data_IF_003784019973
#
_entry.id   IF_003784019973
#
_cell.length_a   1.000
_cell.length_b   1.000
_cell.length_c   1.000
_cell.angle_alpha   90.00
_cell.angle_beta   90.00
_cell.angle_gamma   90.00
#
_symmetry.space_group_name_H-M   'P 1'
#
loop_
_entity.id
_entity.type
_entity.pdbx_description
1 polymer ?
#
# COMPACT_ATOMS: atom_id res chain seq x y z
N UNK A 1 12.22 1.42 -36.04
CA UNK A 1 12.82 0.65 -35.40
C UNK A 1 13.31 0.08 -33.44
N UNK A 2 12.27 -0.98 -33.23
CA UNK A 2 12.16 -1.21 -32.00
C UNK A 2 12.76 -2.39 -31.34
N UNK A 3 13.72 -2.20 -30.62
CA UNK A 3 14.92 -3.00 -30.40
C UNK A 3 14.18 -4.11 -29.75
N UNK A 4 14.25 -5.48 -29.64
CA UNK A 4 13.82 -6.44 -28.70
C UNK A 4 14.24 -6.87 -27.25
N UNK A 5 12.94 -6.35 -26.55
CA UNK A 5 13.43 -5.96 -24.66
C UNK A 5 14.03 -6.99 -24.18
N UNK A 6 14.25 -8.04 -24.67
CA UNK A 6 15.45 -9.38 -24.49
C UNK A 6 16.64 -9.19 -24.57
N UNK A 7 17.08 -8.14 -25.91
CA UNK A 7 18.56 -7.78 -25.95
C UNK A 7 18.90 -6.67 -25.84
N UNK A 8 19.12 -6.76 -24.42
CA UNK A 8 19.82 -5.27 -23.57
C UNK A 8 20.90 -5.09 -23.03
N UNK A 9 21.74 -4.41 -22.88
CA UNK A 9 22.42 -4.56 -21.82
C UNK A 9 22.29 -3.26 -20.71
N UNK A 10 21.74 -3.74 -19.61
CA UNK A 10 21.32 -3.29 -18.12
C UNK A 10 21.89 -2.11 -17.62
N UNK A 11 23.42 -1.80 -18.44
CA UNK A 11 24.16 -0.34 -17.82
C UNK A 11 23.53 0.82 -18.49
N UNK A 12 23.16 0.85 -19.92
CA UNK A 12 23.25 1.60 -20.62
C UNK A 12 21.57 2.60 -20.10
N UNK A 13 21.47 3.76 -20.01
CA UNK A 13 20.04 4.50 -19.84
C UNK A 13 19.13 4.42 -21.12
N UNK A 14 18.03 3.63 -21.17
CA UNK A 14 17.12 3.79 -21.68
C UNK A 14 16.69 5.09 -22.17
N UNK A 15 16.18 5.83 -23.02
CA UNK A 15 15.62 7.22 -23.15
C UNK A 15 14.26 7.00 -23.55
N UNK A 16 13.22 6.74 -22.70
CA UNK A 16 11.78 6.35 -23.12
C UNK A 16 10.79 5.54 -21.94
N UNK A 17 9.50 5.57 -22.06
CA UNK A 17 8.89 4.95 -21.04
C UNK A 17 9.56 3.25 -20.97
N UNK A 18 9.86 3.11 -21.51
CA UNK A 18 10.29 1.55 -21.80
C UNK A 18 11.17 1.04 -20.34
N UNK A 19 12.04 2.11 -19.72
CA UNK A 19 13.01 1.92 -18.41
C UNK A 19 12.44 1.14 -17.66
N UNK A 20 10.81 0.86 -17.37
CA UNK A 20 10.02 0.22 -16.68
C UNK A 20 9.96 -0.78 -17.47
N UNK A 21 9.76 -1.23 -18.70
CA UNK A 21 9.68 -2.53 -18.79
C UNK A 21 11.09 -3.52 -18.62
N UNK A 22 11.99 -3.09 -18.10
CA UNK A 22 13.13 -3.77 -17.60
C UNK A 22 13.11 -4.71 -16.07
N UNK A 23 12.48 -4.29 -15.61
CA UNK A 23 12.07 -4.03 -14.28
C UNK A 23 11.74 -5.86 -13.90
N UNK A 24 10.96 -6.66 -14.98
CA UNK A 24 10.66 -8.13 -14.92
C UNK A 24 12.13 -8.77 -15.24
N UNK A 25 12.84 -8.75 -16.14
CA UNK A 25 14.42 -9.08 -16.06
C UNK A 25 14.84 -8.80 -15.82
N UNK A 26 15.38 -7.96 -14.37
CA UNK A 26 16.16 -7.91 -13.96
C UNK A 26 15.81 -9.23 -12.85
N UNK A 27 14.88 -8.97 -12.51
CA UNK A 27 14.32 -9.67 -10.96
C UNK A 27 14.14 -10.96 -11.51
N UNK A 28 14.53 -11.41 -13.11
CA UNK A 28 14.33 -13.13 -13.17
C UNK A 28 15.90 -12.93 -13.51
N UNK A 29 16.68 -11.80 -13.44
CA UNK A 29 18.73 -12.50 -13.57
C UNK A 29 18.76 -12.20 -11.84
N UNK A 30 17.96 -11.61 -11.13
CA UNK A 30 18.27 -11.80 -10.00
C UNK A 30 17.82 -13.19 -9.16
N UNK A 31 16.55 -13.79 -9.29
CA UNK A 31 15.93 -15.31 -8.96
C UNK A 31 17.01 -16.40 -9.97
N UNK A 32 18.05 -16.25 -10.91
CA UNK A 32 18.53 -16.93 -11.57
C UNK A 32 20.33 -16.80 -11.03
N UNK A 33 20.57 -16.00 -10.24
CA UNK A 33 21.72 -14.87 -10.12
C UNK A 33 22.87 -16.24 -9.42
N UNK A 34 23.99 -16.64 -10.37
CA UNK A 34 24.74 -17.43 -9.85
C UNK A 34 25.57 -17.29 -8.94
N UNK A 35 25.85 -15.83 -8.19
CA UNK A 35 25.94 -15.66 -6.94
C UNK A 35 25.33 -15.69 -5.70
N UNK A 36 24.07 -16.01 -5.97
CA UNK A 36 22.92 -16.58 -4.98
C UNK A 36 23.11 -18.08 -4.66
N UNK A 37 23.05 -18.85 -6.44
CA UNK A 37 23.24 -20.29 -6.13
C UNK A 37 23.92 -20.94 -5.66
N UNK A 38 25.90 -19.99 -5.81
CA UNK A 38 26.66 -20.55 -5.24
C UNK A 38 26.64 -20.33 -3.73
N UNK A 39 26.03 -19.30 -2.92
CA UNK A 39 25.98 -19.24 -1.88
C UNK A 39 24.75 -20.32 -0.60
N UNK A 40 24.19 -21.12 -2.14
CA UNK A 40 22.57 -21.63 -1.55
C UNK A 40 22.00 -20.84 -0.96
N UNK A 41 21.65 -19.70 -1.75
CA UNK A 41 20.72 -19.03 -0.67
C UNK A 41 19.60 -18.70 -1.78
N UNK A 42 18.15 -18.34 -1.54
CA UNK A 42 17.02 -18.68 -2.39
C UNK A 42 16.33 -17.35 -1.59
N UNK A 43 15.53 -16.42 -3.12
CA UNK A 43 14.87 -15.42 -2.84
C UNK A 43 13.45 -15.58 -2.32
N UNK A 44 13.10 -15.78 -1.06
CA UNK A 44 11.54 -15.69 -0.49
C UNK A 44 10.61 -14.94 -0.58
N UNK A 45 11.10 -13.53 -0.56
CA UNK A 45 10.34 -12.70 -0.61
C UNK A 45 11.00 -11.54 -1.55
N UNK A 46 9.94 -10.46 -2.16
CA UNK A 46 9.97 -9.87 -3.22
C UNK A 46 9.07 -8.29 -2.63
N UNK A 47 10.32 -7.02 -2.98
CA UNK A 47 9.45 -6.30 -2.10
C UNK A 47 9.35 -4.89 -3.16
N UNK A 48 8.45 -4.82 -3.38
CA UNK A 48 7.97 -3.51 -5.24
C UNK A 48 6.49 -2.79 -5.22
N UNK A 49 7.18 -2.05 -6.22
CA UNK A 49 5.29 -1.91 -7.29
C UNK A 49 4.81 -3.33 -7.25
N UNK A 50 3.44 -2.73 -7.28
CA UNK A 50 2.46 -3.57 -7.46
C UNK A 50 2.20 -3.66 -9.35
N UNK A 51 3.08 -4.00 -10.43
CA UNK A 51 3.52 -3.99 -11.25
C UNK A 51 2.83 -6.03 -11.53
N UNK A 52 2.14 -6.36 -12.59
CA UNK A 52 2.14 -8.01 -12.87
C UNK A 52 3.27 -8.60 -13.75
N UNK A 53 3.90 -7.74 -14.19
CA UNK A 53 4.63 -8.19 -14.90
C UNK A 53 6.28 -8.81 -14.50
N UNK A 54 6.50 -7.97 -13.12
CA UNK A 54 7.46 -8.66 -12.32
C UNK A 54 7.32 -9.77 -11.90
N UNK A 55 6.36 -9.90 -11.37
CA UNK A 55 5.52 -10.54 -10.38
C UNK A 55 5.44 -12.10 -11.07
N UNK A 56 4.80 -12.09 -12.53
CA UNK A 56 4.56 -13.16 -13.22
C UNK A 56 6.69 -13.78 -13.39
N UNK A 57 7.56 -12.65 -13.90
CA UNK A 57 8.69 -13.30 -14.52
C UNK A 57 9.50 -13.52 -13.43
N UNK A 58 8.76 -13.19 -12.08
CA UNK A 58 9.98 -14.35 -10.70
C UNK A 58 9.25 -15.35 -10.49
N UNK A 59 7.67 -15.77 -10.75
CA UNK A 59 7.36 -16.78 -10.58
C UNK A 59 7.56 -17.74 -11.50
N UNK A 60 7.68 -17.50 -12.69
CA UNK A 60 8.51 -18.32 -14.13
C UNK A 60 9.54 -18.79 -13.62
N UNK A 61 10.19 -18.30 -13.04
CA UNK A 61 11.60 -18.73 -13.01
C UNK A 61 11.69 -19.49 -11.64
N UNK A 62 11.57 -19.04 -10.86
CA UNK A 62 11.44 -19.48 -8.91
C UNK A 62 11.01 -21.45 -9.51
N UNK A 63 11.31 -22.35 -8.93
CA UNK A 63 11.13 -23.40 -8.34
C UNK A 63 10.30 -23.46 -7.13
N UNK A 64 10.12 -22.46 -6.08
CA UNK A 64 9.86 -22.10 -4.76
C UNK A 64 8.96 -20.99 -5.11
N UNK A 65 8.12 -21.26 -3.98
CA UNK A 65 7.36 -19.99 -4.46
C UNK A 65 7.75 -18.88 -3.86
N UNK A 66 7.47 -17.50 -3.98
CA UNK A 66 7.65 -16.34 -4.20
C UNK A 66 6.33 -15.32 -3.78
N UNK A 67 6.94 -14.72 -2.43
CA UNK A 67 5.73 -13.90 -1.55
C UNK A 67 6.16 -12.60 -2.21
N UNK A 68 5.11 -11.84 -3.10
CA UNK A 68 5.29 -10.52 -3.29
C UNK A 68 4.76 -9.49 -2.55
N UNK A 69 5.55 -8.53 -1.77
CA UNK A 69 4.54 -7.45 -1.06
C UNK A 69 4.27 -5.80 -1.33
N UNK A 70 3.58 -5.26 -1.76
CA UNK A 70 3.64 -4.10 -2.18
C UNK A 70 4.67 -3.17 -1.34
N UNK A 71 4.84 -2.07 -1.85
CA UNK A 71 6.05 -0.80 -1.46
C UNK A 71 4.90 -0.16 -0.52
N UNK A 72 4.85 0.10 0.72
CA UNK A 72 3.81 1.01 1.08
C UNK A 72 3.84 2.24 0.92
N UNK A 73 4.57 2.91 0.68
CA UNK A 73 4.68 4.50 -0.18
C UNK A 73 3.94 4.21 -1.43
N UNK A 74 4.19 2.97 -2.47
CA UNK A 74 3.12 3.29 -3.74
C UNK A 74 2.08 2.82 -3.22
N UNK A 75 1.59 2.02 -1.61
CA UNK A 75 0.14 1.74 -1.40
C UNK A 75 -0.16 3.27 -1.05
N UNK A 76 0.52 3.75 0.34
CA UNK A 76 -0.17 4.89 0.22
C UNK A 76 -0.52 6.01 -0.75
N UNK A 77 0.42 5.69 -1.88
CA UNK A 77 0.14 6.95 -3.06
C UNK A 77 -1.43 6.52 -3.86
N UNK A 78 -1.63 5.09 -3.92
CA UNK A 78 -3.03 4.72 -4.56
C UNK A 78 -4.50 5.31 -3.85
N UNK A 79 -3.99 5.11 -2.44
CA UNK A 79 -4.96 5.57 -1.87
C UNK A 79 -5.15 6.97 -1.47
N UNK A 80 -4.37 7.92 -1.68
CA UNK A 80 -4.40 9.30 -1.88
C UNK A 80 -5.40 9.53 -3.42
N UNK A 81 -4.90 8.71 -4.88
CA UNK A 81 -5.35 8.78 -6.11
C UNK A 81 -6.61 8.20 -6.22
N UNK A 82 -7.31 7.53 -4.97
CA UNK A 82 -8.50 7.28 -5.16
C UNK A 82 -9.76 8.21 -4.33
N UNK A 83 -8.82 8.60 -3.35
CA UNK A 83 -9.33 9.99 -2.78
C UNK A 83 -9.39 11.34 -3.54
N UNK A 84 -8.48 11.24 -4.38
CA UNK A 84 -9.03 12.82 -5.05
C UNK A 84 -10.14 12.49 -6.01
N UNK A 85 -9.91 11.28 -6.65
CA UNK A 85 -11.24 10.81 -7.46
C UNK A 85 -12.73 11.28 -6.79
N UNK A 86 -12.72 10.66 -6.12
CA UNK A 86 -14.09 10.77 -5.10
C UNK A 86 -14.26 12.56 -4.67
N UNK A 87 -13.11 13.23 -4.36
CA UNK A 87 -12.83 14.87 -4.45
C UNK A 87 -13.44 15.35 -5.84
N UNK A 88 -13.29 14.82 -6.88
CA UNK A 88 -12.84 15.24 -8.17
C UNK A 88 -14.67 15.06 -8.54
N UNK A 89 -14.96 14.59 -8.50
CA UNK A 89 -16.62 14.19 -8.66
C UNK A 89 -17.96 15.40 -8.49
N UNK A 90 -17.38 16.35 -7.85
CA UNK A 90 -18.47 17.42 -7.75
C UNK A 90 -19.25 16.98 -6.09
N UNK A 91 -19.86 15.63 -6.47
CA UNK A 91 -20.72 15.41 -5.54
C UNK A 91 -20.33 15.54 -3.87
N UNK A 92 -18.94 15.50 -3.31
CA UNK A 92 -18.43 15.83 -1.89
C UNK A 92 -17.55 17.10 -1.72
N UNK A 93 -18.37 18.09 -1.50
CA UNK A 93 -18.21 19.15 -1.30
C UNK A 93 -17.37 19.20 -0.01
N UNK A 94 -17.22 18.60 1.06
CA UNK A 94 -16.87 18.06 2.03
C UNK A 94 -15.42 17.36 2.44
N UNK A 95 -15.21 16.94 0.99
CA UNK A 95 -13.71 16.15 0.93
C UNK A 95 -12.86 16.89 0.59
N UNK A 96 -12.19 17.95 1.74
CA UNK A 96 -11.20 18.97 1.29
C UNK A 96 -10.20 18.16 1.03
N UNK A 97 -8.77 19.13 0.39
CA UNK A 97 -7.27 18.63 0.47
C UNK A 97 -6.86 17.87 1.68
N UNK A 98 -7.20 18.84 2.77
CA UNK A 98 -6.85 18.70 3.93
C UNK A 98 -7.47 17.26 4.77
N UNK A 99 -8.34 17.09 4.37
CA UNK A 99 -9.19 15.78 4.68
C UNK A 99 -8.70 14.38 4.21
N UNK A 100 -8.28 14.68 2.40
CA UNK A 100 -7.59 13.79 2.29
C UNK A 100 -6.07 13.65 3.14
N UNK A 101 -5.40 14.66 2.96
CA UNK A 101 -4.19 14.38 3.73
C UNK A 101 -4.38 14.05 4.96
N UNK A 102 -5.39 14.35 5.75
CA UNK A 102 -5.38 13.29 7.15
C UNK A 102 -6.15 12.23 7.27
N UNK A 103 -6.71 11.49 6.25
CA UNK A 103 -7.18 10.32 5.68
C UNK A 103 -6.18 9.34 5.34
N UNK A 104 -5.37 9.82 4.73
CA UNK A 104 -3.84 9.21 4.19
C UNK A 104 -2.66 9.12 5.40
N UNK A 105 -2.94 10.70 6.37
CA UNK A 105 -2.31 10.00 7.79
C UNK A 105 -2.56 8.73 8.33
N UNK A 106 -3.77 8.71 8.79
CA UNK A 106 -4.24 7.61 9.42
C UNK A 106 -4.07 6.39 8.91
N UNK A 107 -4.21 6.34 7.53
CA UNK A 107 -3.84 4.80 6.74
C UNK A 107 -2.31 4.70 7.22
N UNK A 108 -1.75 5.56 6.70
CA UNK A 108 -0.52 5.48 7.03
C UNK A 108 0.46 4.80 8.57
N UNK A 109 -0.66 5.66 9.56
CA UNK A 109 0.07 5.57 10.90
C UNK A 109 -0.76 3.89 10.94
N UNK A 110 -1.41 3.43 10.55
CA UNK A 110 -2.77 1.88 10.31
C UNK A 110 -1.70 0.91 9.82
N UNK A 111 -0.79 1.14 9.07
CA UNK A 111 0.46 0.31 8.41
C UNK A 111 1.78 0.19 9.35
N UNK A 112 2.21 1.34 9.95
CA UNK A 112 3.12 1.58 10.18
C UNK A 112 3.09 0.73 11.89
N UNK A 113 1.51 1.26 12.67
CA UNK A 113 1.85 0.38 13.78
C UNK A 113 1.45 -1.31 13.66
N UNK A 114 0.99 -1.98 12.93
CA UNK A 114 0.51 -3.08 12.74
C UNK A 114 1.74 -3.67 11.47
N UNK A 115 2.59 -3.83 11.43
CA UNK A 115 3.43 -4.60 11.00
C UNK A 115 3.61 -5.68 11.81
N UNK A 116 3.62 -6.92 10.24
CA UNK A 116 3.41 -8.39 11.03
C UNK A 116 1.64 -9.09 10.99
N UNK A 117 0.96 -8.03 11.32
CA UNK A 117 -0.17 -8.27 11.90
C UNK A 117 -1.55 -7.63 10.76
N UNK A 118 -1.63 -8.72 9.64
CA UNK A 118 -3.03 -8.22 9.08
C UNK A 118 -3.97 -8.14 9.52
N UNK A 119 -4.56 -8.62 10.17
CA UNK A 119 -5.74 -8.78 10.99
C UNK A 119 -6.02 -7.53 11.70
N UNK A 120 -4.99 -7.31 12.59
CA UNK A 120 -4.95 -6.15 12.91
C UNK A 120 -4.87 -4.53 12.43
N UNK A 121 -4.14 -4.72 11.26
CA UNK A 121 -4.12 -3.59 10.38
C UNK A 121 -5.40 -3.42 8.96
N UNK A 122 -6.14 -4.85 9.18
CA UNK A 122 -7.38 -4.53 8.68
C UNK A 122 -8.87 -3.79 9.53
N UNK A 123 -8.52 -4.39 10.53
CA UNK A 123 -9.89 -3.67 11.38
C UNK A 123 -9.01 -2.20 11.37
N UNK A 124 -7.96 -1.91 11.37
CA UNK A 124 -7.48 -0.37 12.14
C UNK A 124 -8.02 0.37 10.61
N UNK A 125 -7.52 0.16 9.07
CA UNK A 125 -8.29 0.49 7.74
C UNK A 125 -9.80 0.72 7.88
N UNK A 126 -10.04 -0.28 8.37
CA UNK A 126 -12.03 -0.39 8.54
C UNK A 126 -12.33 0.72 8.80
N UNK A 127 -11.88 1.33 10.15
CA UNK A 127 -12.03 2.27 11.21
C UNK A 127 -11.46 3.40 10.69
N UNK A 128 -11.02 3.82 10.01
CA UNK A 128 -10.65 4.96 9.38
C UNK A 128 -12.05 6.27 8.69
N UNK A 129 -12.98 5.38 8.22
CA UNK A 129 -14.36 6.26 7.75
C UNK A 129 -15.09 6.54 9.09
N UNK A 130 -14.84 5.29 10.20
CA UNK A 130 -15.98 5.85 11.31
C UNK A 130 -15.08 6.98 12.07
N UNK A 131 -13.53 7.12 12.55
CA UNK A 131 -13.03 7.84 12.98
C UNK A 131 -12.89 9.27 12.72
N UNK A 132 -12.60 9.27 11.17
CA UNK A 132 -13.22 10.50 10.26
C UNK A 132 -14.93 11.13 10.33
N UNK A 133 -15.33 10.55 10.72
CA UNK A 133 -17.11 11.12 11.23
C UNK A 133 -17.12 10.86 12.34
N UNK A 134 -16.38 11.25 13.35
CA UNK A 134 -16.40 11.14 14.67
C UNK A 134 -16.81 9.96 15.86
N UNK A 135 -17.20 8.57 14.68
CA UNK A 135 -17.56 7.31 15.35
C UNK A 135 -16.40 7.03 16.06
N UNK A 136 -16.03 7.02 17.25
CA UNK A 136 -14.86 6.30 17.89
C UNK A 136 -14.92 4.89 18.45
N UNK A 137 -16.33 4.11 17.92
CA UNK A 137 -17.30 3.41 18.90
C UNK A 137 -15.98 1.58 18.58
N UNK A 138 -14.98 2.04 17.44
CA UNK A 138 -14.48 1.00 16.78
C UNK A 138 -12.98 1.63 16.83
N UNK A 139 -12.55 2.59 16.95
CA UNK A 139 -11.21 2.71 16.94
C UNK A 139 -10.30 2.24 18.34
N UNK A 140 -9.09 1.92 17.56
CA UNK A 140 -7.85 1.42 18.96
C UNK A 140 -7.07 2.78 19.57
N UNK A 141 -6.17 2.31 20.05
CA UNK A 141 -5.15 3.18 20.49
C UNK A 141 -4.54 3.81 20.16
N UNK A 142 -4.63 4.36 18.73
CA UNK A 142 -4.17 5.16 17.90
C UNK A 142 -4.92 6.50 17.74
N UNK A 143 -6.43 5.96 18.46
CA UNK A 143 -7.43 7.20 18.31
C UNK A 143 -6.92 8.20 19.86
N UNK A 144 -6.58 9.72 19.34
CA UNK A 144 -6.42 10.73 20.57
C UNK A 144 -7.99 10.51 21.41
N UNK A 145 -9.05 10.60 20.34
CA UNK A 145 -9.91 10.38 21.62
C UNK A 145 -10.05 9.71 22.43
N UNK A 146 -9.37 8.30 22.73
CA UNK A 146 -9.18 7.57 23.33
C UNK A 146 -8.67 7.65 24.33
N UNK A 147 -7.48 8.50 24.04
CA UNK A 147 -6.36 8.70 24.44
C UNK A 147 -6.50 10.18 25.90
N UNK A 148 -7.52 10.97 25.12
CA UNK A 148 -8.20 12.55 26.19
C UNK A 148 -9.36 12.68 25.45
N UNK A 149 -10.50 12.17 25.93
CA UNK A 149 -11.80 12.50 25.37
C UNK A 149 -12.76 13.83 25.71
N UNK A 150 -11.54 14.39 26.76
CA UNK A 150 -12.15 15.74 27.18
C UNK A 150 -11.69 17.13 26.10
N UNK A 151 -10.40 17.05 25.55
CA UNK A 151 -9.85 18.09 24.99
C UNK A 151 -9.20 17.55 23.70
N UNK A 152 -9.35 16.48 23.30
CA UNK A 152 -9.17 16.18 21.87
C UNK A 152 -10.32 16.41 20.48
N UNK A 153 -10.32 17.56 19.74
CA UNK A 153 -10.70 17.61 18.77
C UNK A 153 -9.98 17.21 17.21
N UNK A 154 -10.25 16.99 16.36
CA UNK A 154 -9.44 17.23 15.22
C UNK A 154 -9.42 18.49 14.32
N UNK A 155 -7.94 18.61 14.44
CA UNK A 155 -7.26 19.75 14.18
C UNK A 155 -7.73 20.33 12.71
N UNK A 156 -7.79 19.10 11.91
CA UNK A 156 -7.98 19.48 10.45
C UNK A 156 -9.42 18.83 9.75
N UNK A 157 -9.92 18.71 10.86
CA UNK A 157 -11.88 18.38 10.13
C UNK A 157 -12.23 18.36 11.57
N UNK A 158 -12.41 19.36 12.59
CA UNK A 158 -12.99 19.80 13.46
C UNK A 158 -14.78 19.26 13.36
N UNK A 159 -15.17 18.48 14.54
CA UNK A 159 -16.61 17.74 14.58
C UNK A 159 -16.51 16.43 13.60
N UNK A 160 -15.83 16.12 12.57
CA UNK A 160 -15.75 14.64 11.88
C UNK A 160 -16.65 15.15 10.70
N UNK A 161 -16.61 14.48 9.39
CA UNK A 161 -17.62 14.45 8.08
C UNK A 161 -18.75 14.21 8.55
N UNK A 162 -19.78 15.08 7.65
CA UNK A 162 -21.38 14.51 7.80
C UNK A 162 -21.87 14.27 6.58
N UNK A 163 -21.63 13.95 5.39
CA UNK A 163 -22.27 13.34 4.43
C UNK A 163 -21.98 11.72 4.09
N UNK A 164 -23.26 11.41 4.24
CA UNK A 164 -23.56 9.93 4.30
C UNK A 164 -22.97 9.26 2.87
N UNK A 165 -23.11 10.16 2.03
CA UNK A 165 -23.01 9.46 0.69
C UNK A 165 -21.16 9.52 0.61
N UNK A 166 -20.54 10.34 1.22
CA UNK A 166 -18.90 10.53 1.37
C UNK A 166 -18.50 9.00 2.04
N UNK A 167 -19.28 9.05 3.62
CA UNK A 167 -18.94 7.78 4.24
C UNK A 167 -18.93 6.73 3.41
N UNK A 168 -20.12 6.10 2.92
CA UNK A 168 -20.25 4.91 1.99
C UNK A 168 -18.88 4.84 1.20
N UNK A 169 -19.16 5.90 0.47
CA UNK A 169 -17.81 6.18 -0.49
C UNK A 169 -16.39 5.64 0.09
N UNK A 170 -16.37 6.32 0.99
CA UNK A 170 -14.65 6.34 2.08
C UNK A 170 -14.81 4.50 2.33
N UNK A 171 -16.23 3.84 3.24
CA UNK A 171 -16.13 2.77 3.70
C UNK A 171 -15.70 2.03 2.70
N UNK A 172 -16.03 1.83 1.47
CA UNK A 172 -16.05 0.97 -0.14
C UNK A 172 -14.58 1.02 -0.58
N UNK A 173 -14.09 2.23 -0.50
CA UNK A 173 -12.42 1.80 -0.43
C UNK A 173 -11.75 1.34 0.53
N UNK A 174 -11.88 1.99 1.71
CA UNK A 174 -11.36 0.94 3.13
C UNK A 174 -11.54 0.04 3.36
N UNK A 175 -12.85 -0.77 3.12
CA UNK A 175 -13.01 -2.30 2.97
C UNK A 175 -12.25 -3.03 1.80
N UNK A 176 -12.18 -2.31 0.79
CA UNK A 176 -11.15 -2.93 -0.39
C UNK A 176 -9.52 -3.08 0.15
N UNK A 177 -9.38 -1.87 0.88
CA UNK A 177 -7.33 -1.60 0.99
C UNK A 177 -7.92 -3.13 2.23
N UNK A 178 -8.68 -3.34 3.35
CA UNK A 178 -8.30 -3.59 4.47
C UNK A 178 -8.22 -5.47 4.00
N UNK A 179 -8.96 -5.41 2.65
CA UNK A 179 -9.04 -6.62 2.58
C UNK A 179 -8.04 -7.01 1.63
N UNK A 180 -7.02 -6.22 1.35
CA UNK A 180 -5.69 -6.27 0.75
C UNK A 180 -4.33 -6.46 1.82
N UNK A 181 -5.25 -6.32 3.30
CA UNK A 181 -3.63 -5.67 4.35
C UNK A 181 -2.90 -6.98 4.72
N UNK A 182 -3.11 -7.97 3.71
CA UNK A 182 -1.85 -9.29 3.98
C UNK A 182 -0.88 -8.90 3.03
N UNK A 183 -1.44 -7.68 1.84
CA UNK A 183 0.07 -7.55 1.09
C UNK A 183 0.73 -6.35 1.50
N UNK A 184 0.13 -5.90 2.66
CA UNK A 184 0.66 -4.56 3.38
C UNK A 184 1.69 -4.85 5.06
N UNK A 185 1.30 -6.24 5.19
CA UNK A 185 1.54 -5.97 7.09
C UNK A 185 2.64 -7.09 6.35
N UNK A 186 3.76 -7.17 5.44
CA UNK A 186 5.15 -7.59 5.40
C UNK A 186 5.88 -7.03 6.85
N UNK A 187 6.12 -7.26 7.78
CA UNK A 187 7.54 -7.01 8.68
C UNK A 187 8.79 -7.87 7.98
N UNK A 188 9.56 -7.23 7.79
CA UNK A 188 10.85 -8.10 7.26
C UNK A 188 11.35 -8.79 8.48
N UNK A 189 11.38 -10.11 8.13
CA UNK A 189 11.94 -11.56 9.18
C UNK A 189 10.46 -12.10 9.74
N UNK A 190 11.10 -13.51 9.18
CA UNK A 190 11.59 -14.49 10.28
C UNK A 190 11.65 -15.33 9.06
N UNK A 191 13.29 -15.35 8.71
CA UNK A 191 13.99 -17.12 8.91
C UNK A 191 13.60 -17.64 9.98
N UNK A 192 12.51 -18.77 9.65
CA UNK A 192 12.04 -19.91 10.35
C UNK A 192 13.50 -20.99 9.67
N UNK A 193 14.10 -20.96 10.67
CA UNK A 193 15.49 -21.88 10.95
C UNK A 193 14.47 -23.73 10.64
#
# INVERSE_FOLDING_TARGET
>A
MGHDPRNHDCWKNFWGSMAFAMEPHVAQNLMNSTILKSQNVEVGVLIGDDDSSTTAACRATSSHPIVKFSDTNHASGRVTKELYKISNKRKHKELTKDGIVYLHRCFTHAMTTNKENSAAMARDIQCIPYHAFNDHSKCGTWCGIVKDQENYDHRIIPSGFHDMELFEALKNIFDRLAANAEKFSAGASSNRE
#
